data_IF_795736357241
#
_entry.id   IF_795736357241
#
_cell.length_a   1.000
_cell.length_b   1.000
_cell.length_c   1.000
_cell.angle_alpha   90.00
_cell.angle_beta   90.00
_cell.angle_gamma   90.00
#
_symmetry.space_group_name_H-M   'P 1'
#
loop_
_entity.id
_entity.type
_entity.pdbx_description
1 polymer ?
#
# COMPACT_ATOMS: atom_id res chain seq x y z
N UNK A 1 -18.92 -25.10 -23.72
CA UNK A 1 -17.79 -23.57 -23.52
C UNK A 1 -17.29 -23.02 -22.29
N UNK A 2 -18.18 -22.43 -21.51
CA UNK A 2 -18.10 -21.54 -20.40
C UNK A 2 -17.85 -22.17 -19.10
N UNK A 3 -18.05 -23.57 -19.22
CA UNK A 3 -17.71 -24.32 -18.01
C UNK A 3 -16.60 -24.67 -17.77
N UNK A 4 -15.84 -25.05 -18.69
CA UNK A 4 -13.92 -25.50 -18.62
C UNK A 4 -13.30 -24.22 -18.56
N UNK A 5 -13.90 -22.98 -19.08
CA UNK A 5 -12.88 -21.65 -19.01
C UNK A 5 -13.52 -21.27 -17.31
N UNK A 6 -14.61 -21.28 -16.71
CA UNK A 6 -14.80 -20.89 -15.61
C UNK A 6 -13.96 -21.52 -14.67
N UNK A 7 -14.07 -23.05 -14.76
CA UNK A 7 -13.38 -24.16 -14.00
C UNK A 7 -11.70 -23.94 -14.07
N UNK A 8 -10.95 -23.40 -14.98
CA UNK A 8 -10.02 -22.97 -15.57
C UNK A 8 -9.24 -21.87 -14.49
N UNK A 9 -10.20 -20.78 -14.61
CA UNK A 9 -10.26 -19.62 -13.70
C UNK A 9 -10.21 -19.46 -12.42
N UNK A 10 -11.14 -20.72 -11.63
CA UNK A 10 -11.29 -21.26 -10.35
C UNK A 10 -9.84 -21.82 -9.78
N UNK A 11 -9.80 -23.05 -10.59
CA UNK A 11 -8.43 -23.62 -10.42
C UNK A 11 -7.12 -22.47 -10.22
N UNK A 12 -6.99 -21.97 -11.42
CA UNK A 12 -5.43 -21.05 -11.11
C UNK A 12 -5.99 -19.82 -10.19
N UNK A 13 -6.88 -19.15 -9.88
CA UNK A 13 -7.45 -18.26 -8.38
C UNK A 13 -6.96 -19.27 -7.16
N UNK A 14 -7.24 -20.09 -7.32
CA UNK A 14 -6.79 -21.27 -5.85
C UNK A 14 -5.44 -21.68 -6.16
N UNK A 15 -5.16 -21.83 -7.03
CA UNK A 15 -3.40 -22.04 -6.86
C UNK A 15 -2.59 -20.97 -7.00
N UNK A 16 -3.15 -19.11 -6.62
CA UNK A 16 -2.36 -18.44 -6.44
C UNK A 16 -1.64 -17.99 -4.83
N UNK A 17 -0.08 -17.86 -5.19
CA UNK A 17 0.39 -17.65 -3.61
C UNK A 17 -0.24 -16.88 -2.85
N UNK A 18 -0.52 -17.16 -1.33
CA UNK A 18 -1.28 -16.01 -1.09
C UNK A 18 -0.71 -14.33 -1.19
N UNK A 19 -1.36 -13.38 -0.73
CA UNK A 19 -0.55 -12.35 -0.79
C UNK A 19 0.16 -12.30 0.24
N UNK A 20 1.28 -11.17 0.09
CA UNK A 20 2.54 -11.06 1.12
C UNK A 20 2.05 -10.54 2.31
N UNK A 21 1.12 -9.61 1.99
CA UNK A 21 0.57 -8.77 3.13
C UNK A 21 -0.07 -9.26 4.49
N UNK A 22 -1.10 -9.49 3.74
CA UNK A 22 -2.54 -10.65 4.52
C UNK A 22 -1.70 -11.76 4.80
N UNK A 23 -0.59 -12.62 4.03
CA UNK A 23 -0.93 -14.13 3.90
C UNK A 23 -1.45 -14.73 3.65
N UNK A 24 -3.06 -14.47 3.03
CA UNK A 24 -3.92 -14.97 2.97
C UNK A 24 -4.53 -14.29 1.18
N UNK A 25 -5.55 -15.44 1.06
CA UNK A 25 -6.05 -14.84 -0.28
C UNK A 25 -6.73 -13.37 -0.13
N UNK A 26 -6.08 -12.20 -0.97
CA UNK A 26 -6.95 -11.39 -0.76
C UNK A 26 -8.00 -11.10 -0.62
N UNK A 27 -8.94 -10.11 -0.23
CA UNK A 27 -10.31 -9.62 -0.47
C UNK A 27 -10.11 -9.22 -1.95
N UNK A 28 -11.73 -8.83 -1.93
CA UNK A 28 -12.42 -8.27 -3.30
C UNK A 28 -12.00 -6.44 -3.01
N UNK A 29 -11.80 -5.73 -4.14
CA UNK A 29 -11.37 -4.70 -3.84
C UNK A 29 -12.82 -3.58 -3.65
N UNK A 30 -12.99 -3.10 -2.67
CA UNK A 30 -13.72 -1.95 -2.80
C UNK A 30 -14.34 -1.05 -3.69
N UNK A 31 -15.96 -1.13 -4.12
CA UNK A 31 -15.72 -0.25 -5.69
C UNK A 31 -16.02 1.42 -5.11
N UNK A 32 -15.64 2.17 -3.94
CA UNK A 32 -15.60 2.89 -3.49
C UNK A 32 -13.95 3.72 -3.83
N UNK A 33 -13.29 2.75 -4.13
CA UNK A 33 -11.54 2.80 -4.10
C UNK A 33 -11.59 3.97 -6.07
N UNK A 34 -12.76 3.30 -6.72
CA UNK A 34 -12.82 4.06 -8.44
C UNK A 34 -12.96 5.44 -8.38
N UNK A 35 -13.70 6.18 -6.96
CA UNK A 35 -14.08 7.57 -6.71
C UNK A 35 -12.53 8.34 -6.36
N UNK A 36 -11.51 7.33 -6.03
CA UNK A 36 -9.67 8.03 -6.06
C UNK A 36 -9.45 8.25 -7.03
N UNK A 37 -8.10 9.34 -6.64
CA UNK A 37 -7.44 9.70 -8.08
C UNK A 37 -6.49 8.60 -8.36
N UNK A 38 -6.38 8.36 -9.73
CA UNK A 38 -5.40 7.39 -10.36
C UNK A 38 -3.68 7.02 -9.44
N UNK A 39 -3.29 8.20 -8.83
CA UNK A 39 -2.39 8.54 -8.30
C UNK A 39 -2.48 7.85 -6.85
N UNK A 40 -3.41 7.93 -6.26
CA UNK A 40 -3.55 7.19 -4.89
C UNK A 40 -4.03 5.71 -4.93
N UNK A 41 -4.78 5.60 -6.18
CA UNK A 41 -5.39 3.70 -6.78
C UNK A 41 -3.80 3.35 -7.07
N UNK A 42 -2.70 3.63 -7.47
CA UNK A 42 -1.64 3.64 -8.15
C UNK A 42 -0.62 2.88 -6.74
N UNK A 43 -0.62 4.08 -5.74
CA UNK A 43 -0.04 3.98 -4.40
C UNK A 43 -0.50 2.81 -3.42
N UNK A 44 -2.12 3.10 -3.65
CA UNK A 44 -2.97 1.83 -2.99
C UNK A 44 -2.28 0.32 -2.99
N UNK A 45 -2.24 0.10 -4.60
CA UNK A 45 -2.16 -0.96 -5.30
C UNK A 45 -0.62 -1.51 -5.00
N UNK A 46 0.29 -1.14 -4.49
CA UNK A 46 1.74 -0.53 -4.35
C UNK A 46 1.76 -1.38 -3.17
N UNK A 47 1.11 -0.51 -2.26
CA UNK A 47 1.30 -0.98 -0.83
C UNK A 47 0.21 -2.49 -0.27
N UNK A 48 -0.25 -2.83 -1.19
CA UNK A 48 -1.13 -4.08 -1.06
C UNK A 48 -0.14 -5.16 -1.55
N UNK A 49 0.81 -4.74 -2.25
CA UNK A 49 1.41 -5.64 -3.09
C UNK A 49 3.08 -5.80 -1.98
N UNK A 50 3.44 -5.07 -0.79
CA UNK A 50 4.21 -4.50 0.01
C UNK A 50 5.88 -4.08 -1.20
N UNK A 51 5.65 -3.49 -2.05
CA UNK A 51 6.45 -2.97 -2.51
C UNK A 51 6.04 -1.51 -3.23
N UNK A 52 5.89 -0.29 -1.95
CA UNK A 52 5.86 0.49 -2.01
C UNK A 52 6.35 1.46 -1.78
N UNK A 53 6.84 2.45 -2.50
CA UNK A 53 7.74 3.76 -1.98
C UNK A 53 7.70 4.23 -0.40
N UNK A 54 6.60 3.92 -0.15
CA UNK A 54 6.13 4.84 1.35
C UNK A 54 6.68 3.71 2.22
N UNK A 55 7.29 2.73 1.97
CA UNK A 55 7.85 1.85 3.01
C UNK A 55 9.31 1.34 2.71
N UNK A 56 10.21 1.60 3.98
CA UNK A 56 11.47 1.59 4.41
C UNK A 56 12.20 0.34 4.46
N UNK A 57 11.58 -0.48 4.57
CA UNK A 57 11.88 -1.80 3.89
C UNK A 57 11.89 -1.97 2.18
N UNK A 58 10.99 -1.48 2.10
CA UNK A 58 10.70 -2.00 0.24
C UNK A 58 12.33 -0.60 -0.03
N UNK A 59 12.38 0.52 0.27
CA UNK A 59 13.65 1.54 0.10
C UNK A 59 14.88 1.20 0.37
N UNK A 60 15.09 -0.07 1.65
CA UNK A 60 16.17 -0.57 1.94
C UNK A 60 16.90 -1.66 1.21
N UNK A 61 15.75 -2.07 0.44
CA UNK A 61 15.90 -3.29 -0.78
C UNK A 61 16.52 -2.64 -2.22
N UNK A 62 16.15 -1.67 -2.63
CA UNK A 62 16.80 -0.92 -3.54
C UNK A 62 18.03 0.11 -3.27
N UNK A 63 18.13 0.56 -1.97
CA UNK A 63 19.11 1.13 -1.58
C UNK A 63 19.52 0.69 -0.21
N UNK A 64 20.66 -0.21 0.11
CA UNK A 64 20.93 -0.41 1.90
C UNK A 64 21.39 0.76 2.58
N UNK A 65 21.44 1.67 2.36
CA UNK A 65 22.10 3.18 2.93
C UNK A 65 20.51 3.59 3.74
N UNK A 66 19.30 3.25 3.20
CA UNK A 66 18.07 3.58 4.03
C UNK A 66 17.70 2.45 4.68
N UNK A 67 17.61 2.98 6.23
CA UNK A 67 17.88 1.59 7.17
C UNK A 67 15.97 1.61 7.28
N UNK A 68 16.03 0.03 7.28
CA UNK A 68 14.44 -0.36 7.25
C UNK A 68 14.12 -0.27 8.76
N UNK A 69 13.54 1.11 8.98
CA UNK A 69 13.00 1.68 10.23
C UNK A 69 11.91 2.70 9.95
N UNK A 70 11.22 2.52 11.20
CA UNK A 70 9.69 3.39 10.72
C UNK A 70 10.25 4.85 11.36
N UNK A 71 9.59 5.67 10.49
CA UNK A 71 10.77 7.26 10.85
C UNK A 71 9.93 7.44 12.60
N UNK A 72 8.98 6.98 12.42
CA UNK A 72 7.85 7.31 13.56
C UNK A 72 8.32 6.89 15.32
N UNK A 73 8.28 5.38 15.00
CA UNK A 73 8.42 4.92 16.08
C UNK A 73 9.72 4.12 16.00
N UNK A 74 10.80 4.08 15.18
CA UNK A 74 12.02 3.91 14.96
C UNK A 74 12.52 1.67 15.19
N UNK A 75 10.46 1.46 15.10
CA UNK A 75 10.51 -0.15 14.51
C UNK A 75 10.90 -0.65 13.82
N UNK A 76 11.32 -1.73 13.52
CA UNK A 76 11.83 -2.38 12.52
C UNK A 76 10.94 -3.95 12.30
N UNK A 77 10.63 -4.53 11.40
CA UNK A 77 10.40 -3.87 9.77
C UNK A 77 9.11 -2.93 9.37
N UNK A 78 9.81 -1.81 8.78
CA UNK A 78 9.07 -0.51 8.78
C UNK A 78 8.17 -1.08 6.84
N UNK A 79 6.85 -2.21 7.17
CA UNK A 79 6.39 -2.37 6.38
C UNK A 79 5.47 -2.31 6.30
N UNK A 80 3.99 -3.28 5.59
CA UNK A 80 2.54 -2.48 4.98
C UNK A 80 2.04 -3.12 6.45
N UNK A 81 1.90 -3.97 7.17
CA UNK A 81 1.42 -4.18 8.41
C UNK A 81 1.72 -3.54 9.72
N UNK A 82 3.41 -2.84 9.69
CA UNK A 82 3.61 -1.92 10.29
C UNK A 82 3.05 -0.58 10.49
N UNK A 83 2.74 -0.12 9.23
CA UNK A 83 1.91 1.33 8.77
C UNK A 83 0.20 1.03 9.81
N UNK A 84 -0.08 -0.10 10.01
CA UNK A 84 -1.60 0.08 10.84
C UNK A 84 -1.40 -0.30 12.18
N UNK A 85 0.19 -0.85 12.55
CA UNK A 85 0.22 -1.37 14.00
C UNK A 85 1.30 -0.75 14.60
N UNK A 86 1.77 0.30 14.14
CA UNK A 86 2.29 1.76 14.41
C UNK A 86 2.77 2.35 15.87
N UNK A 87 3.23 1.77 17.05
CA UNK A 87 2.78 2.58 18.23
C UNK A 87 2.71 3.87 18.49
N UNK A 88 3.50 4.51 17.71
CA UNK A 88 3.73 5.92 17.48
C UNK A 88 2.03 6.88 16.90
N UNK A 89 1.57 6.31 16.28
CA UNK A 89 0.25 6.58 15.48
C UNK A 89 -0.29 5.26 15.54
N UNK A 90 -1.86 4.98 16.14
CA UNK A 90 -2.37 4.25 16.55
C UNK A 90 -3.47 4.35 15.75
N UNK A 91 -3.84 3.45 14.77
CA UNK A 91 -5.54 3.57 14.10
C UNK A 91 -6.23 2.43 14.24
N UNK A 92 -7.50 2.48 14.38
CA UNK A 92 -8.14 1.27 14.29
C UNK A 92 -8.80 0.40 12.87
N UNK A 93 -7.59 0.92 11.61
CA UNK A 93 -7.59 0.27 10.12
C UNK A 93 -6.44 -0.96 11.05
N UNK A 94 -6.96 -2.10 10.18
CA UNK A 94 -5.80 -2.76 9.70
C UNK A 94 -5.44 -2.95 8.04
N UNK A 95 -4.10 -3.83 8.11
CA UNK A 95 -3.82 -4.50 6.87
C UNK A 95 -4.80 -4.46 6.13
N UNK A 96 -6.16 -5.21 6.25
CA UNK A 96 -6.76 -5.66 5.45
C UNK A 96 -7.73 -4.43 4.47
N UNK A 97 -7.83 -3.44 5.72
CA UNK A 97 -8.69 -2.44 4.87
C UNK A 97 -8.11 -1.55 3.92
N UNK A 98 -6.72 -2.23 3.67
CA UNK A 98 -6.29 -1.58 1.96
C UNK A 98 -7.14 -2.24 0.91
N UNK A 99 -8.03 -3.22 0.98
CA UNK A 99 -8.88 -3.88 0.24
C UNK A 99 -10.15 -3.36 0.04
N UNK A 100 -10.94 -3.20 1.75
CA UNK A 100 -12.08 -3.08 2.30
C UNK A 100 -12.17 -1.72 2.21
N UNK A 101 -12.06 -0.76 2.89
CA UNK A 101 -11.65 0.50 3.23
C UNK A 101 -10.51 1.62 2.42
N UNK A 102 -10.52 1.37 1.03
CA UNK A 102 -9.33 2.10 0.66
C UNK A 102 -9.13 3.73 0.75
N UNK A 103 -10.32 4.15 0.95
CA UNK A 103 -10.48 5.74 1.43
C UNK A 103 -10.14 5.98 2.95
N UNK A 104 -10.65 5.67 3.54
CA UNK A 104 -10.35 5.70 4.79
C UNK A 104 -9.06 5.39 5.19
N UNK A 105 -7.99 4.25 4.68
CA UNK A 105 -6.81 4.47 4.32
C UNK A 105 -5.53 5.37 3.98
N UNK A 106 -6.33 6.02 2.78
CA UNK A 106 -6.12 7.38 1.61
C UNK A 106 -5.48 7.90 3.17
N UNK A 107 -6.84 8.82 3.45
CA UNK A 107 -7.03 9.66 4.84
C UNK A 107 -5.96 9.50 5.55
N UNK A 108 -6.00 8.30 6.33
CA UNK A 108 -5.37 7.68 7.06
C UNK A 108 -3.54 8.36 7.08
N UNK A 109 -3.28 7.37 5.41
CA UNK A 109 -1.48 7.68 4.62
C UNK A 109 -1.54 8.91 4.79
N UNK A 110 -2.47 9.99 4.71
CA UNK A 110 -2.20 11.32 4.24
C UNK A 110 -2.24 11.55 2.39
N UNK A 111 -2.47 10.62 1.85
CA UNK A 111 -2.31 10.44 0.37
C UNK A 111 -3.72 11.10 0.06
N UNK A 112 -3.50 11.64 -1.00
CA UNK A 112 -4.54 12.58 -1.52
C UNK A 112 -5.64 11.96 -2.05
N UNK A 113 -7.02 12.59 -1.62
CA UNK A 113 -8.36 11.86 -2.02
C UNK A 113 -9.09 12.24 -3.45
N UNK A 114 -8.98 14.01 -3.73
CA UNK A 114 -9.35 14.65 -4.63
C UNK A 114 -8.22 14.63 -5.38
N UNK A 115 -8.71 14.90 -6.74
CA UNK A 115 -7.54 15.37 -7.58
C UNK A 115 -7.09 17.28 -7.38
N UNK A 116 -6.39 17.29 -6.07
CA UNK A 116 -5.87 18.36 -5.99
C UNK A 116 -4.86 18.43 -6.82
N UNK A 117 -4.18 19.11 -8.17
CA UNK A 117 -3.30 19.50 -8.80
C UNK A 117 -2.07 19.87 -7.69
N UNK A 118 -1.95 20.64 -6.89
CA UNK A 118 -1.30 21.12 -6.31
C UNK A 118 -1.01 20.03 -5.01
N UNK A 119 -1.53 19.32 -4.68
CA UNK A 119 -1.37 18.14 -3.23
C UNK A 119 -0.33 17.04 -4.12
N UNK A 120 -0.70 17.06 -5.14
CA UNK A 120 0.35 16.09 -6.26
C UNK A 120 1.69 16.71 -6.33
N UNK A 121 1.80 17.30 -6.70
CA UNK A 121 3.19 18.47 -6.76
C UNK A 121 3.99 18.59 -5.34
N UNK A 122 3.21 18.50 -4.28
CA UNK A 122 3.65 18.80 -2.86
C UNK A 122 4.13 16.79 -2.72
N UNK A 123 3.13 16.24 -3.14
CA UNK A 123 3.61 15.28 -2.49
C UNK A 123 5.02 14.20 -3.65
N UNK A 124 4.77 14.62 -4.91
CA UNK A 124 6.00 14.12 -5.64
C UNK A 124 7.43 15.00 -5.23
N UNK A 125 7.24 16.43 -4.65
CA UNK A 125 7.93 16.92 -3.92
C UNK A 125 8.90 16.42 -2.41
N UNK A 126 8.04 15.69 -1.99
CA UNK A 126 8.09 15.30 -0.82
C UNK A 126 8.96 13.70 -0.90
N UNK A 127 8.43 12.92 -2.01
CA UNK A 127 9.01 11.68 -2.49
C UNK A 127 10.65 12.56 -3.16
N UNK A 128 10.85 13.29 -3.65
CA UNK A 128 12.10 13.67 -4.50
C UNK A 128 12.66 14.42 -3.14
N UNK A 129 12.78 14.35 -1.98
CA UNK A 129 13.32 15.41 -1.09
C UNK A 129 13.87 14.54 -0.34
N UNK A 130 13.86 13.48 -0.71
CA UNK A 130 14.30 12.36 0.19
C UNK A 130 16.33 11.93 -0.91
N UNK A 131 15.81 12.49 -2.06
CA UNK A 131 16.70 11.97 -3.18
C UNK A 131 17.64 12.92 -2.80
N UNK A 132 17.46 14.61 -2.65
CA UNK A 132 18.44 15.60 -3.03
C UNK A 132 19.25 16.04 -2.43
N UNK A 133 19.50 15.13 -1.03
CA UNK A 133 20.53 15.74 0.52
C UNK A 133 21.50 14.85 0.65
N UNK A 134 22.17 14.02 -0.75
CA UNK A 134 23.42 13.88 -1.41
C UNK A 134 24.15 14.44 -2.16
#
# INVERSE_FOLDING_TARGET
MKEVHTRIVENTIRSYTPNRVLNAKPPDIARAEQKLPRCTRTILAQLRSGWSKHLNTYMHRIDPAIEDKCPKCEGSPHDTPHLFNCPSDPTPLTPSDLWLNPIEVARFLKIPIENDEFAYLLLLQQQNKQTKNN
#
